data_IF_569574826225
#
_entry.id   IF_569574826225
#
_cell.length_a   1.000
_cell.length_b   1.000
_cell.length_c   1.000
_cell.angle_alpha   90.00
_cell.angle_beta   90.00
_cell.angle_gamma   90.00
#
_symmetry.space_group_name_H-M   'P 1'
#
loop_
_entity.id
_entity.type
_entity.pdbx_description
1 polymer ?
#
# COMPACT_ATOMS: atom_id res chain seq x y z
N UNK A 1 -18.55 -3.03 -57.68
CA UNK A 1 -17.04 -3.18 -57.21
C UNK A 1 -17.42 -2.34 -56.16
N UNK A 2 -17.02 -3.40 -54.66
CA UNK A 2 -17.38 -3.00 -53.35
C UNK A 2 -15.55 -2.86 -52.88
N UNK A 3 -14.91 -1.98 -52.27
CA UNK A 3 -13.64 -1.52 -51.97
C UNK A 3 -13.82 -1.63 -50.48
N UNK A 4 -13.46 -2.91 -50.16
CA UNK A 4 -12.94 -3.41 -48.52
C UNK A 4 -12.21 -2.87 -48.41
N UNK A 5 -12.25 -1.53 -47.58
CA UNK A 5 -11.12 -1.03 -46.42
C UNK A 5 -10.97 -1.64 -45.42
N UNK A 6 -10.27 -2.25 -45.22
CA UNK A 6 -9.82 -2.98 -43.83
C UNK A 6 -8.83 -2.27 -43.03
N UNK A 7 -9.62 -1.45 -42.22
CA UNK A 7 -8.72 -0.79 -41.15
C UNK A 7 -8.01 -1.01 -40.59
N UNK A 8 -6.61 -0.82 -40.77
CA UNK A 8 -5.26 -1.58 -39.49
C UNK A 8 -5.15 -0.73 -38.55
N UNK A 9 -6.29 -1.72 -37.79
CA UNK A 9 -6.11 -1.48 -36.43
C UNK A 9 -4.60 -2.11 -35.59
N UNK A 10 -3.74 -0.66 -35.96
CA UNK A 10 -2.24 -1.34 -35.60
C UNK A 10 -1.89 -2.01 -34.22
N UNK A 11 -2.70 -3.12 -34.04
CA UNK A 11 -2.18 -4.58 -32.69
C UNK A 11 -1.71 -5.37 -33.86
N UNK A 12 -0.19 -5.36 -33.65
CA UNK A 12 0.17 -6.34 -34.44
C UNK A 12 0.09 -7.58 -33.56
N UNK A 13 -0.38 -8.89 -34.36
CA UNK A 13 -1.37 -10.29 -33.63
C UNK A 13 -0.10 -11.18 -33.16
N UNK A 14 1.07 -10.60 -33.25
CA UNK A 14 2.29 -11.58 -32.72
C UNK A 14 2.85 -10.52 -31.61
N UNK A 15 2.50 -9.24 -31.28
CA UNK A 15 2.91 -8.93 -29.78
C UNK A 15 1.82 -9.29 -29.04
N UNK A 16 2.50 -10.23 -28.27
CA UNK A 16 1.81 -10.54 -27.22
C UNK A 16 1.73 -9.85 -25.77
N UNK A 17 0.33 -9.07 -25.45
CA UNK A 17 -0.07 -8.37 -24.82
C UNK A 17 0.14 -8.85 -23.32
N UNK A 18 1.53 -8.57 -22.46
CA UNK A 18 2.04 -9.45 -21.70
C UNK A 18 1.22 -9.46 -20.76
N UNK A 19 0.44 -10.10 -19.94
CA UNK A 19 -0.67 -10.48 -19.21
C UNK A 19 0.27 -9.32 -17.74
N UNK A 20 -1.21 -8.04 -17.45
CA UNK A 20 -0.59 -7.47 -16.32
C UNK A 20 -0.02 -8.36 -15.07
N UNK A 21 0.66 -8.29 -14.70
CA UNK A 21 1.65 -9.50 -13.41
C UNK A 21 1.65 -8.56 -12.55
N UNK A 22 0.99 -7.25 -12.24
CA UNK A 22 0.22 -6.51 -11.31
C UNK A 22 -0.31 -7.42 -10.29
N UNK A 23 0.00 -7.45 -9.15
CA UNK A 23 -1.12 -7.91 -8.22
C UNK A 23 -1.59 -6.91 -7.08
N UNK A 24 -2.60 -6.47 -6.85
CA UNK A 24 -3.13 -5.64 -6.13
C UNK A 24 -3.88 -6.32 -4.91
N UNK A 25 -3.19 -6.20 -3.59
CA UNK A 25 -3.93 -6.57 -2.42
C UNK A 25 -4.57 -5.13 -1.47
N UNK A 26 -5.77 -4.95 -1.36
CA UNK A 26 -6.58 -4.34 -0.89
C UNK A 26 -6.32 -4.48 0.91
N UNK A 27 -6.06 -4.05 1.93
CA UNK A 27 -6.49 -4.19 3.16
C UNK A 27 -7.19 -2.97 3.67
N UNK A 28 -8.65 -3.86 4.14
CA UNK A 28 -9.30 -3.53 4.85
C UNK A 28 -8.77 -2.18 6.09
N UNK A 29 -9.42 -1.06 6.87
CA UNK A 29 -9.22 -0.73 7.85
C UNK A 29 -9.40 -1.44 8.79
N UNK A 30 -10.28 -2.51 8.90
CA UNK A 30 -10.51 -3.54 10.40
C UNK A 30 -9.43 -4.47 10.22
N UNK A 31 -8.78 -5.00 9.28
CA UNK A 31 -7.60 -5.52 8.70
C UNK A 31 -6.48 -4.88 9.74
N UNK A 32 -6.07 -3.70 9.77
CA UNK A 32 -5.36 -2.94 9.84
C UNK A 32 -5.31 -2.67 11.53
N UNK A 33 -6.38 -2.72 11.90
CA UNK A 33 -6.63 -2.34 13.19
C UNK A 33 -6.71 -3.67 14.20
N UNK A 34 -6.75 -5.01 13.43
CA UNK A 34 -6.43 -6.03 14.23
C UNK A 34 -4.88 -6.18 14.55
N UNK A 35 -4.24 -5.92 13.24
CA UNK A 35 -2.87 -6.11 13.21
C UNK A 35 -2.12 -4.87 13.83
N UNK A 36 -2.93 -3.90 14.12
CA UNK A 36 -2.32 -2.90 15.17
C UNK A 36 -2.78 -3.72 16.73
N UNK A 37 -3.98 -3.86 16.79
CA UNK A 37 -4.21 -4.75 18.01
C UNK A 37 -3.08 -6.19 18.08
N UNK A 38 -2.72 -6.37 17.07
CA UNK A 38 -1.68 -8.15 17.57
C UNK A 38 -0.49 -7.36 18.08
N UNK A 39 0.35 -6.44 17.34
CA UNK A 39 2.00 -5.98 16.76
C UNK A 39 1.95 -4.97 18.31
N UNK A 40 1.04 -4.21 18.28
CA UNK A 40 1.20 -2.64 19.78
C UNK A 40 -0.27 -2.68 20.57
N UNK A 41 -0.55 -3.85 21.19
CA UNK A 41 -1.62 -3.73 22.37
C UNK A 41 -1.73 -2.37 22.43
N UNK A 42 -0.67 -2.33 23.01
CA UNK A 42 -1.12 -0.34 23.64
C UNK A 42 -1.29 0.97 22.94
N UNK A 43 -0.65 0.69 21.60
CA UNK A 43 -1.04 1.83 20.99
C UNK A 43 -2.30 1.67 20.68
N UNK A 44 -3.13 0.68 20.09
CA UNK A 44 -4.23 0.20 20.14
C UNK A 44 -5.39 0.78 20.88
N UNK A 45 -4.76 0.78 22.46
CA UNK A 45 -5.91 0.95 23.00
C UNK A 45 -5.71 2.55 23.69
N UNK A 46 -5.23 3.55 22.96
CA UNK A 46 -4.77 4.54 23.12
C UNK A 46 -5.33 5.36 21.74
N UNK A 47 -6.18 4.57 20.83
CA UNK A 47 -6.90 5.43 20.11
C UNK A 47 -8.31 5.42 20.30
N UNK A 48 -8.73 6.66 20.44
CA UNK A 48 -10.29 7.08 20.57
C UNK A 48 -11.38 5.89 20.07
N UNK A 49 -12.17 5.82 20.40
CA UNK A 49 -13.34 4.91 19.88
C UNK A 49 -13.92 5.62 18.58
N UNK A 50 -13.78 7.20 18.62
CA UNK A 50 -14.39 7.95 16.96
C UNK A 50 -13.47 7.57 16.51
N UNK A 51 -12.14 7.61 16.83
CA UNK A 51 -11.39 7.25 15.65
C UNK A 51 -11.08 6.15 14.80
N UNK A 52 -11.30 5.07 15.79
CA UNK A 52 -11.95 3.66 15.32
C UNK A 52 -12.97 3.51 14.33
N UNK A 53 -14.39 4.09 15.37
CA UNK A 53 -15.19 4.11 14.14
C UNK A 53 -15.36 4.86 12.90
N UNK A 54 -14.56 6.23 12.97
CA UNK A 54 -14.04 6.80 11.40
C UNK A 54 -13.68 5.89 10.43
N UNK A 55 -12.07 5.09 11.00
CA UNK A 55 -11.36 4.36 10.34
C UNK A 55 -13.00 3.34 9.40
N UNK A 56 -13.66 2.54 10.19
CA UNK A 56 -14.19 1.89 9.37
C UNK A 56 -15.54 2.62 9.16
N UNK A 57 -16.10 3.71 9.36
CA UNK A 57 -16.89 4.23 8.39
C UNK A 57 -16.39 4.64 6.82
N UNK A 58 -15.09 5.15 6.79
CA UNK A 58 -14.04 5.57 5.92
C UNK A 58 -13.86 4.34 4.93
N UNK A 59 -13.60 3.04 5.48
CA UNK A 59 -13.65 1.67 4.51
C UNK A 59 -14.92 1.76 3.75
N UNK A 60 -16.26 2.02 4.49
CA UNK A 60 -17.66 1.88 3.63
C UNK A 60 -17.78 2.51 2.61
N UNK A 61 -17.37 4.06 2.85
CA UNK A 61 -17.10 5.07 1.72
C UNK A 61 -16.42 4.39 0.27
N UNK A 62 -15.69 3.23 0.42
CA UNK A 62 -14.25 2.90 -0.17
C UNK A 62 -13.62 4.32 -0.98
N UNK A 63 -13.17 5.21 -0.42
CA UNK A 63 -12.95 6.59 -0.87
C UNK A 63 -11.13 6.24 -0.26
N UNK A 64 -10.40 5.83 -1.48
CA UNK A 64 -9.27 5.39 -1.36
C UNK A 64 -8.61 4.35 -0.07
N UNK A 65 -9.30 2.88 -0.43
CA UNK A 65 -9.08 2.06 0.63
C UNK A 65 -7.46 1.77 0.70
N UNK A 66 -6.85 1.48 1.84
CA UNK A 66 -5.31 1.09 1.82
C UNK A 66 -4.95 -0.07 1.08
N UNK A 67 -4.00 -0.37 0.10
CA UNK A 67 -3.40 -0.86 -0.78
C UNK A 67 -2.23 -1.49 -0.87
N UNK A 68 -1.72 -2.16 -1.41
CA UNK A 68 -0.08 -2.59 -2.06
C UNK A 68 -0.44 -3.04 -3.04
N UNK A 69 0.05 -2.43 -4.28
CA UNK A 69 -0.15 -3.57 -5.59
C UNK A 69 1.47 -3.77 -5.88
N UNK A 70 2.28 -5.04 -6.13
CA UNK A 70 2.94 -5.74 -6.68
C UNK A 70 3.20 -5.36 -8.17
N UNK A 71 4.16 -5.16 -8.73
CA UNK A 71 4.56 -4.93 -10.20
C UNK A 71 5.82 -5.64 -10.55
N UNK A 72 6.23 -5.84 -11.46
CA UNK A 72 7.91 -6.30 -12.26
C UNK A 72 8.45 -5.33 -11.37
N UNK A 73 8.36 -4.09 -11.35
CA UNK A 73 9.38 -3.00 -11.15
C UNK A 73 9.99 -2.81 -9.58
N UNK A 74 8.55 -3.58 -8.72
CA UNK A 74 8.54 -2.96 -7.26
C UNK A 74 7.28 -3.07 -7.26
N UNK A 75 7.39 -2.27 -5.70
CA UNK A 75 5.58 -2.41 -4.87
C UNK A 75 5.40 -0.98 -4.33
N UNK A 76 4.38 -0.55 -5.02
CA UNK A 76 3.63 0.40 -3.81
C UNK A 76 2.40 0.49 -2.85
N UNK A 77 2.37 1.13 -2.18
CA UNK A 77 1.73 1.14 -0.92
C UNK A 77 0.79 2.48 -0.83
N UNK A 78 -0.31 2.38 -1.04
CA UNK A 78 -1.24 3.42 -0.24
C UNK A 78 -1.88 3.18 0.74
N UNK A 79 -1.73 4.31 1.80
CA UNK A 79 -1.85 4.40 2.81
C UNK A 79 -3.22 5.51 2.88
N UNK A 80 -4.45 4.91 3.15
CA UNK A 80 -5.84 5.92 3.13
C UNK A 80 -5.36 6.98 4.19
N UNK A 81 -5.77 8.35 4.46
CA UNK A 81 -5.56 9.67 5.23
C UNK A 81 -6.39 8.90 6.76
N UNK A 82 -7.54 8.04 6.80
CA UNK A 82 -7.79 8.06 7.92
C UNK A 82 -6.46 6.48 9.13
N UNK A 83 -5.65 6.15 8.48
CA UNK A 83 -4.70 5.64 8.55
C UNK A 83 -2.99 6.31 8.72
N UNK A 84 -3.71 7.94 8.04
CA UNK A 84 -2.35 8.79 8.41
C UNK A 84 -3.10 9.72 9.61
N UNK A 85 -4.07 9.92 9.81
CA UNK A 85 -4.81 10.33 10.93
C UNK A 85 -4.10 9.26 12.42
N UNK A 86 -4.39 8.05 12.43
CA UNK A 86 -4.47 7.21 13.38
C UNK A 86 -2.96 7.52 13.71
N UNK A 87 -2.01 7.81 12.44
CA UNK A 87 -0.03 7.76 12.95
C UNK A 87 0.27 8.73 13.56
N UNK A 88 -0.83 10.10 13.67
CA UNK A 88 -0.32 11.05 14.60
C UNK A 88 -0.86 11.26 15.94
N UNK A 89 -2.26 10.39 15.99
CA UNK A 89 -2.43 9.94 17.55
C UNK A 89 -1.08 9.32 17.98
N UNK A 90 -1.22 7.96 17.25
CA UNK A 90 -0.24 7.16 18.01
C UNK A 90 1.33 7.11 17.87
N UNK A 91 1.62 7.94 16.98
CA UNK A 91 3.02 7.64 16.40
C UNK A 91 2.90 7.18 15.55
N UNK A 92 4.49 7.42 14.44
CA UNK A 92 4.46 6.58 13.15
C UNK A 92 4.99 4.96 13.27
N UNK A 93 5.78 5.02 14.36
CA UNK A 93 6.27 3.36 14.99
C UNK A 93 4.92 2.83 14.95
N UNK A 94 4.00 2.95 15.55
CA UNK A 94 3.17 2.02 15.34
C UNK A 94 2.23 1.76 14.32
N UNK A 95 2.39 2.82 13.86
CA UNK A 95 1.37 2.61 11.92
C UNK A 95 2.17 1.72 11.02
N UNK A 96 3.54 1.70 11.26
CA UNK A 96 4.66 1.28 10.11
C UNK A 96 4.53 -0.34 10.29
N UNK A 97 4.48 -0.68 12.14
CA UNK A 97 4.95 -2.12 12.38
C UNK A 97 3.32 -2.76 11.97
N UNK A 98 2.22 -2.07 12.15
CA UNK A 98 0.38 -2.50 11.96
C UNK A 98 0.31 -2.96 10.13
N UNK A 99 1.06 -1.58 9.09
CA UNK A 99 0.96 -1.88 7.97
C UNK A 99 1.81 -2.63 7.48
N UNK A 100 3.17 -2.83 8.03
CA UNK A 100 3.89 -4.27 7.74
C UNK A 100 3.81 -5.71 7.94
N UNK A 101 2.57 -5.96 9.12
CA UNK A 101 2.36 -7.04 9.76
C UNK A 101 0.52 -7.46 8.46
N UNK A 102 -0.06 -6.17 8.18
CA UNK A 102 -1.36 -6.10 7.67
C UNK A 102 -1.02 -6.58 5.97
N UNK A 103 0.12 -6.16 5.57
CA UNK A 103 0.76 -6.48 4.23
C UNK A 103 1.27 -7.92 4.24
N UNK A 104 2.03 -8.97 5.73
CA UNK A 104 1.99 -9.75 5.03
C UNK A 104 1.10 -10.86 5.32
N UNK A 105 -0.15 -10.18 5.92
CA UNK A 105 -1.23 -11.21 6.12
C UNK A 105 -2.33 -11.07 4.73
N UNK A 106 -1.87 -10.20 4.07
CA UNK A 106 -2.31 -9.60 2.85
C UNK A 106 -1.38 -10.55 1.35
N UNK A 107 -0.35 -11.46 2.10
CA UNK A 107 0.18 -12.56 1.12
C UNK A 107 1.76 -11.76 0.62
N UNK A 108 2.00 -10.60 0.79
CA UNK A 108 3.52 -9.92 0.67
C UNK A 108 4.34 -10.65 1.48
N UNK A 109 5.69 -10.92 0.88
CA UNK A 109 6.47 -11.90 1.32
C UNK A 109 7.63 -11.10 2.99
N UNK A 110 8.00 -11.43 3.73
CA UNK A 110 8.55 -10.55 4.84
C UNK A 110 9.70 -9.78 4.23
N UNK A 111 10.43 -9.94 3.84
CA UNK A 111 11.48 -9.27 3.15
C UNK A 111 11.04 -7.50 2.49
N UNK A 112 9.77 -7.27 2.06
CA UNK A 112 9.54 -6.00 1.70
C UNK A 112 9.02 -5.57 3.06
N UNK A 113 8.19 -6.46 4.22
CA UNK A 113 7.51 -5.19 5.29
C UNK A 113 8.60 -4.28 6.41
N UNK A 114 9.86 -5.08 6.71
CA UNK A 114 11.05 -4.19 6.91
C UNK A 114 11.14 -3.05 6.74
N UNK A 115 11.80 -3.16 5.23
CA UNK A 115 11.61 -1.86 4.62
C UNK A 115 10.44 -0.91 4.49
N UNK A 116 9.49 -1.31 4.34
CA UNK A 116 7.98 -0.56 3.90
C UNK A 116 7.74 -0.08 5.76
N UNK A 117 8.15 -0.72 6.60
CA UNK A 117 8.55 0.06 7.91
C UNK A 117 8.95 1.07 8.36
N UNK A 118 10.06 0.99 8.23
CA UNK A 118 10.83 2.19 8.27
C UNK A 118 10.93 3.51 7.36
N UNK A 119 10.60 3.06 6.13
CA UNK A 119 9.89 4.33 4.98
C UNK A 119 8.66 5.39 5.86
N UNK A 120 7.84 4.06 6.23
CA UNK A 120 6.70 5.09 6.70
C UNK A 120 6.97 5.60 7.69
N UNK A 121 8.08 5.39 8.93
CA UNK A 121 8.51 6.13 9.92
C UNK A 121 8.60 7.25 9.77
N UNK A 122 9.44 8.12 8.96
CA UNK A 122 10.01 9.06 8.73
C UNK A 122 9.09 10.24 7.63
N UNK A 123 8.37 9.27 6.92
CA UNK A 123 7.81 9.97 6.09
C UNK A 123 6.22 10.93 6.47
N UNK A 124 5.94 9.54 6.96
CA UNK A 124 4.02 10.32 7.60
C UNK A 124 4.34 11.04 8.80
N UNK A 125 5.02 11.74 9.45
CA UNK A 125 5.86 12.47 10.22
C UNK A 125 5.55 13.25 9.90
N UNK A 126 5.52 13.83 8.45
CA UNK A 126 5.82 15.00 7.87
C UNK A 126 4.75 15.19 7.06
N UNK A 127 3.52 14.73 7.34
CA UNK A 127 2.95 14.63 6.33
C UNK A 127 1.29 15.62 6.85
N UNK A 128 0.39 16.07 5.90
CA UNK A 128 -0.95 16.20 6.36
C UNK A 128 -2.05 15.56 6.72
N UNK A 129 -2.27 15.46 8.18
CA UNK A 129 -3.43 14.93 8.28
C UNK A 129 -4.76 15.06 7.77
N UNK A 130 -4.99 15.37 6.05
CA UNK A 130 -6.20 14.95 5.88
C UNK A 130 -6.02 14.48 4.52
N UNK A 131 -4.80 14.35 3.89
CA UNK A 131 -4.71 13.41 2.71
C UNK A 131 -3.73 11.89 2.96
N UNK A 132 -4.24 10.81 1.68
CA UNK A 132 -3.63 9.84 1.74
C UNK A 132 -2.22 9.73 1.10
N UNK A 133 -1.59 8.58 1.68
CA UNK A 133 0.18 8.62 1.29
C UNK A 133 0.36 7.18 0.17
N UNK A 134 1.37 7.66 -0.81
CA UNK A 134 1.61 6.57 -1.77
C UNK A 134 3.14 6.30 -1.28
N UNK A 135 3.31 5.26 -1.25
CA UNK A 135 5.31 4.97 -1.18
C UNK A 135 5.12 4.25 -2.24
N UNK A 136 5.99 4.33 -3.22
CA UNK A 136 6.59 3.76 -4.22
C UNK A 136 8.10 2.85 -3.83
N UNK A 137 8.46 1.38 -3.85
CA UNK A 137 9.56 0.96 -3.77
C UNK A 137 10.16 -0.05 -4.56
N UNK A 138 11.27 0.32 -4.87
CA UNK A 138 11.79 -0.44 -6.47
C UNK A 138 12.16 -1.72 -6.30
N UNK A 139 12.50 -2.80 -6.72
CA UNK A 139 13.17 -4.18 -6.38
C UNK A 139 14.89 -4.15 -6.09
N UNK A 140 15.39 -3.93 -5.36
CA UNK A 140 16.90 -3.50 -5.33
C UNK A 140 17.61 -4.94 -5.08
N UNK A 141 17.65 -5.65 -6.38
CA UNK A 141 18.88 -6.52 -6.38
C UNK A 141 20.09 -6.54 -5.91
N UNK A 142 21.00 -7.17 -4.60
CA UNK A 142 22.09 -6.96 -4.60
C UNK A 142 23.05 -8.28 -4.20
N UNK A 143 22.51 -9.02 -5.10
CA UNK A 143 23.08 -10.16 -5.46
C UNK A 143 23.40 -11.72 -4.37
N UNK A 144 22.08 -11.17 -3.23
CA UNK A 144 21.92 -12.32 -2.33
C UNK A 144 20.33 -12.52 -2.05
N UNK A 145 19.88 -14.07 -1.94
CA UNK A 145 18.21 -13.89 -2.20
C UNK A 145 17.14 -13.68 -1.38
N UNK A 146 16.42 -13.39 -1.68
CA UNK A 146 15.10 -12.52 -1.13
C UNK A 146 15.07 -10.87 -1.09
N UNK A 147 15.20 -10.13 -2.30
CA UNK A 147 13.99 -9.12 -1.87
C UNK A 147 14.56 -7.59 -1.18
N UNK A 148 15.77 -7.00 -1.01
CA UNK A 148 15.90 -5.81 -1.06
C UNK A 148 14.93 -4.74 -1.66
N UNK A 149 14.35 -3.73 -0.80
CA UNK A 149 13.37 -3.04 -1.38
C UNK A 149 14.09 -1.78 -1.18
N UNK A 150 14.32 -0.95 -2.05
CA UNK A 150 14.25 0.53 -2.18
C UNK A 150 13.26 1.61 -2.00
N UNK A 151 13.25 2.41 -1.35
CA UNK A 151 11.98 3.63 -1.70
C UNK A 151 12.82 4.42 -2.91
N UNK A 152 11.43 4.54 -3.70
CA UNK A 152 12.39 4.95 -5.29
C UNK A 152 11.58 6.45 -5.21
N UNK A 153 9.79 6.45 -4.61
CA UNK A 153 9.56 8.09 -4.68
C UNK A 153 8.17 7.68 -3.54
N UNK A 154 7.33 8.60 -3.26
CA UNK A 154 6.02 8.93 -2.16
C UNK A 154 5.49 10.28 -2.77
N UNK A 155 4.58 10.15 -2.57
CA UNK A 155 3.41 11.25 -2.74
C UNK A 155 2.09 11.57 -1.97
N UNK A 156 1.35 12.50 -2.09
CA UNK A 156 -0.04 12.10 -1.17
C UNK A 156 -1.05 12.46 -2.67
N UNK A 157 -2.15 12.19 -1.67
CA UNK A 157 -3.49 11.78 -2.73
C UNK A 157 -4.74 12.63 -2.04
#
# INVERSE_FOLDING_TARGET
MASNSTSDSGIDPNNPVLPDQSKTVYIDNDQFLQALKKTNPAAYNKLPQSTIQSMQNDDLLRQGGTYAKTTSDGITIYLNSAIVKAAKILGTAAIAGAAASALATAGLSAGPAATISTAILGIVALLPNDHGVWFHFTNYDSGSGAGNLLLSSWGQQ
#
